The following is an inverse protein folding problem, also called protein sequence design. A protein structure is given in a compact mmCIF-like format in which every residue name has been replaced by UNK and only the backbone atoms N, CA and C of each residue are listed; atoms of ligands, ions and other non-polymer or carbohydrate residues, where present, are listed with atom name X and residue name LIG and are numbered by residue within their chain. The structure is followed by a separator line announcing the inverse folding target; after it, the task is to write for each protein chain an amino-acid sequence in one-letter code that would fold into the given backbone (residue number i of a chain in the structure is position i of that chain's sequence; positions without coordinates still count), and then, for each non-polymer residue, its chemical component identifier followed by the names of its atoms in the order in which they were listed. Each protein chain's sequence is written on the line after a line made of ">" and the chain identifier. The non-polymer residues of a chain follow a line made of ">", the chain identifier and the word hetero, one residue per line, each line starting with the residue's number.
data_IF_063320112994
#
_entry.id   IF_063320112994
#
_cell.length_a   1.000
_cell.length_b   1.000
_cell.length_c   1.000
_cell.angle_alpha   90.00
_cell.angle_beta   90.00
_cell.angle_gamma   90.00
#
_symmetry.space_group_name_H-M   'P 1'
#
loop_
_entity.id
_entity.type
_entity.pdbx_description
1 polymer ?
#
# COMPACT_ATOMS: atom_id res chain seq x y z
N UNK A 1 7.98 3.72 35.86
CA UNK A 1 7.86 2.70 34.36
C UNK A 1 7.14 3.43 33.77
N UNK A 2 6.98 4.56 33.48
CA UNK A 2 5.78 5.23 32.44
C UNK A 2 6.24 6.37 31.21
N UNK A 3 7.46 6.60 31.43
CA UNK A 3 7.97 7.39 29.90
C UNK A 3 8.55 7.04 28.81
N UNK A 4 8.69 5.61 28.64
CA UNK A 4 9.06 5.36 27.37
C UNK A 4 7.45 5.12 26.58
N UNK A 5 6.17 4.60 27.32
CA UNK A 5 4.73 4.70 26.21
C UNK A 5 4.43 5.79 25.98
N UNK A 6 4.72 6.97 26.92
CA UNK A 6 4.33 8.15 25.83
C UNK A 6 5.43 8.51 24.48
N UNK A 7 6.60 8.19 25.09
CA UNK A 7 7.36 8.46 23.61
C UNK A 7 6.91 7.80 22.80
N UNK A 8 6.85 6.63 22.48
CA UNK A 8 6.53 5.47 21.80
C UNK A 8 4.95 5.75 21.22
N UNK A 9 4.01 5.99 21.85
CA UNK A 9 2.92 6.54 21.60
C UNK A 9 2.99 8.23 20.51
N UNK A 10 4.24 8.71 21.37
CA UNK A 10 4.53 10.06 20.08
C UNK A 10 4.86 9.56 19.21
N UNK A 11 5.86 9.00 19.33
CA UNK A 11 6.39 8.27 18.03
C UNK A 11 5.96 7.26 17.02
N UNK A 12 4.94 6.77 17.60
CA UNK A 12 3.99 6.72 16.47
C UNK A 12 2.98 7.35 16.14
N UNK A 13 2.20 8.05 16.59
CA UNK A 13 1.27 9.62 16.19
C UNK A 13 1.74 9.82 15.19
N UNK A 14 3.46 10.35 15.10
CA UNK A 14 3.74 11.24 14.48
C UNK A 14 4.68 10.68 13.23
N UNK A 15 4.83 8.90 13.17
CA UNK A 15 5.63 8.42 12.19
C UNK A 15 4.33 7.38 11.33
N UNK A 16 3.38 7.05 12.29
CA UNK A 16 2.00 6.38 11.78
C UNK A 16 1.35 7.22 11.20
N UNK A 17 0.98 8.43 11.12
CA UNK A 17 0.30 9.68 10.06
C UNK A 17 0.93 9.70 8.90
N UNK A 18 2.32 9.03 9.02
CA UNK A 18 2.88 8.50 7.35
C UNK A 18 2.32 7.18 5.91
N UNK A 19 2.22 6.51 7.53
CA UNK A 19 1.27 5.35 6.38
C UNK A 19 0.15 5.15 6.66
N UNK A 20 -0.89 6.42 6.37
CA UNK A 20 -2.36 6.32 6.97
C UNK A 20 -2.76 6.93 4.90
N UNK A 21 -2.04 7.05 3.56
CA UNK A 21 -2.36 6.89 2.83
C UNK A 21 -1.05 6.77 1.63
N UNK A 22 -0.07 5.46 2.02
CA UNK A 22 0.98 5.23 0.96
C UNK A 22 0.73 4.63 -0.34
N UNK A 23 -0.52 3.76 -0.21
CA UNK A 23 -0.96 3.31 -1.52
C UNK A 23 -2.21 3.94 -1.80
N UNK A 24 -1.46 4.62 -3.08
CA UNK A 24 -2.38 5.58 -4.36
C UNK A 24 -3.45 4.15 -4.85
N UNK A 25 -3.39 3.07 -5.10
CA UNK A 25 -3.78 2.32 -5.78
C UNK A 25 -4.68 1.59 -4.68
N UNK A 26 -6.29 1.05 -5.19
CA UNK A 26 -7.16 0.37 -4.93
C UNK A 26 -7.21 -0.97 -5.82
N UNK A 27 -7.12 -2.10 -4.69
CA UNK A 27 -6.87 -2.36 -3.32
C UNK A 27 -5.23 -2.26 -3.18
N UNK A 28 -5.55 -1.96 -1.47
CA UNK A 28 -3.72 -1.76 -1.13
C UNK A 28 -2.70 -2.72 -1.10
N UNK A 29 -1.72 -2.17 -1.65
CA UNK A 29 -0.39 -3.34 -1.99
C UNK A 29 -0.46 -4.10 -0.94
N UNK A 30 -0.80 -4.46 0.24
CA UNK A 30 -1.01 -5.29 1.11
C UNK A 30 -1.89 -6.22 0.66
N UNK A 31 -2.93 -5.67 0.13
CA UNK A 31 -4.41 -6.30 -0.39
C UNK A 31 -4.03 -7.36 -1.18
N UNK A 32 -3.77 -6.61 -2.17
CA UNK A 32 -3.04 -6.74 -3.40
C UNK A 32 -2.13 -8.14 -3.11
N UNK A 33 -1.19 -8.13 -2.46
CA UNK A 33 0.19 -9.22 -2.38
C UNK A 33 -0.85 -10.09 -1.33
N UNK A 34 -1.84 -9.92 -0.73
CA UNK A 34 -2.24 -10.86 -0.61
C UNK A 34 -3.00 -11.80 -0.70
N UNK A 35 -3.54 -10.95 -1.94
CA UNK A 35 -4.91 -11.49 -3.09
C UNK A 35 -4.41 -12.56 -4.26
N UNK A 36 -2.89 -12.22 -4.71
CA UNK A 36 -2.11 -12.31 -5.85
C UNK A 36 -0.75 -13.97 -4.33
N UNK A 37 -0.86 -13.74 -3.26
CA UNK A 37 -0.39 -15.16 -2.62
C UNK A 37 -1.16 -16.12 -2.40
N UNK A 38 -2.89 -16.00 -2.42
CA UNK A 38 -3.62 -16.52 -2.40
C UNK A 38 -3.82 -17.16 -3.45
N UNK A 39 -4.01 -16.44 -4.91
CA UNK A 39 -4.05 -17.05 -6.05
C UNK A 39 -3.19 -17.55 -6.75
N UNK A 40 -1.92 -17.06 -6.47
CA UNK A 40 -0.96 -17.54 -7.44
C UNK A 40 0.12 -18.27 -6.63
N UNK A 41 0.08 -18.32 -5.18
CA UNK A 41 1.33 -18.90 -3.92
C UNK A 41 2.43 -17.50 -4.12
N UNK A 42 3.31 -17.85 -2.66
CA UNK A 42 4.01 -17.11 -1.91
C UNK A 42 4.98 -16.61 -3.41
N UNK A 43 5.53 -17.11 -4.21
CA UNK A 43 6.48 -16.43 -5.10
C UNK A 43 6.31 -16.05 -6.15
N UNK A 44 5.16 -16.32 -6.89
CA UNK A 44 4.52 -15.40 -7.38
C UNK A 44 3.76 -13.99 -7.06
N UNK A 45 3.20 -14.13 -6.04
CA UNK A 45 2.28 -12.78 -5.41
C UNK A 45 3.62 -11.76 -4.74
N UNK A 46 4.34 -12.47 -4.44
CA UNK A 46 5.66 -11.63 -4.22
C UNK A 46 6.51 -11.01 -5.35
N UNK A 47 6.53 -11.70 -6.42
CA UNK A 47 6.82 -10.91 -7.39
C UNK A 47 5.85 -9.92 -8.51
N UNK A 48 4.46 -10.05 -8.31
CA UNK A 48 3.23 -8.98 -8.73
C UNK A 48 3.58 -7.87 -7.53
N UNK A 49 3.23 -8.35 -6.30
CA UNK A 49 3.93 -7.00 -5.24
C UNK A 49 5.29 -6.06 -5.76
N UNK A 50 5.89 -6.53 -6.29
CA UNK A 50 7.03 -5.70 -6.22
C UNK A 50 6.82 -5.19 -7.85
N UNK A 51 5.94 -6.00 -8.65
CA UNK A 51 6.22 -4.87 -9.90
C UNK A 51 5.15 -4.04 -9.42
N UNK A 52 4.33 -3.99 -8.54
CA UNK A 52 3.25 -2.87 -8.16
C UNK A 52 3.76 -1.88 -7.65
N UNK A 53 5.16 -2.29 -6.80
CA UNK A 53 5.52 -1.93 -5.78
C UNK A 53 6.83 -0.64 -6.70
N UNK A 54 7.09 -0.98 -7.50
CA UNK A 54 8.18 -0.52 -8.74
C UNK A 54 7.29 0.78 -9.27
N UNK A 55 6.27 0.24 -9.36
CA UNK A 55 4.88 1.34 -10.41
C UNK A 55 4.63 2.21 -9.27
N UNK A 56 4.51 2.07 -7.55
CA UNK A 56 4.23 3.13 -7.17
C UNK A 56 5.06 4.40 -6.82
N UNK A 57 4.90 5.06 -7.71
CA UNK A 57 5.63 6.17 -7.51
C UNK A 57 4.59 7.19 -8.39
N UNK A 58 4.83 8.45 -8.22
CA UNK A 58 3.84 9.62 -8.86
C UNK A 58 3.45 9.81 -10.14
N UNK A 59 4.76 9.63 -10.74
CA UNK A 59 4.65 9.60 -12.45
C UNK A 59 4.01 8.52 -12.74
N UNK A 60 4.06 7.45 -12.43
CA UNK A 60 3.05 6.19 -12.41
C UNK A 60 1.69 5.92 -12.90
N UNK A 61 1.25 7.04 -11.89
CA UNK A 61 -0.42 6.94 -11.69
C UNK A 61 -1.18 7.70 -12.51
N UNK A 62 -0.61 8.71 -13.09
CA UNK A 62 -1.35 9.23 -14.35
C UNK A 62 -2.07 7.90 -15.40
N UNK A 63 -1.37 7.05 -15.71
CA UNK A 63 -1.84 5.83 -16.31
C UNK A 63 -2.91 5.34 -16.02
N UNK A 64 -3.14 5.13 -15.19
CA UNK A 64 -4.24 4.51 -14.46
C UNK A 64 -5.44 4.74 -14.01
N UNK A 65 -6.65 4.21 -14.34
CA UNK A 65 -8.10 4.15 -13.80
C UNK A 65 -8.26 5.14 -12.56
N UNK A 66 -8.55 6.32 -12.85
CA UNK A 66 -9.22 6.91 -11.66
C UNK A 66 -10.40 6.90 -10.84
N UNK A 67 -10.52 6.27 -9.94
CA UNK A 67 -11.74 5.64 -8.82
C UNK A 67 -12.35 6.90 -8.29
N UNK A 68 -13.29 7.96 -8.91
CA UNK A 68 -13.75 8.81 -7.68
C UNK A 68 -14.37 9.03 -6.45
N UNK A 69 -14.84 7.65 -6.18
CA UNK A 69 -15.63 7.04 -4.91
C UNK A 69 -14.56 7.04 -3.78
N UNK A 70 -12.69 6.40 -4.44
CA UNK A 70 -12.05 5.97 -2.87
C UNK A 70 -11.07 7.39 -3.25
N UNK A 71 -11.29 8.14 -4.55
CA UNK A 71 -9.92 8.79 -4.51
C UNK A 71 -8.69 8.05 -4.29
N UNK A 72 -8.57 6.83 -5.17
CA UNK A 72 -7.86 6.11 -5.81
C UNK A 72 -7.62 5.43 -7.09
N UNK A 73 -6.16 5.14 -7.74
CA UNK A 73 -5.97 4.81 -8.83
C UNK A 73 -6.62 3.12 -8.95
N UNK A 74 -7.22 2.52 -9.53
CA UNK A 74 -7.53 1.38 -10.26
C UNK A 74 -6.11 0.29 -10.89
N UNK A 75 -5.97 -0.37 -10.19
CA UNK A 75 -4.97 -1.35 -11.00
C UNK A 75 -5.63 -2.47 -11.89
N UNK A 76 -4.87 -2.71 -13.52
CA UNK A 76 -5.74 -3.44 -14.01
C UNK A 76 -5.00 -4.96 -14.31
N UNK A 77 -4.29 -5.10 -12.87
CA UNK A 77 -3.74 -6.29 -12.91
C UNK A 77 -4.39 -6.90 -11.90
N UNK A 78 -5.82 -7.52 -11.85
CA UNK A 78 -6.94 -8.64 -10.94
C UNK A 78 -6.92 -9.68 -11.57
#
# INVERSE_FOLDING_TARGET
>A
MTTIRAFFYFYKSFISSQDAQSCRFSPSCSEYAFQSIKKHGLIHGLIDFWDRFSRCNPMSSENYEYDPVNNLFLDPVQ
#
